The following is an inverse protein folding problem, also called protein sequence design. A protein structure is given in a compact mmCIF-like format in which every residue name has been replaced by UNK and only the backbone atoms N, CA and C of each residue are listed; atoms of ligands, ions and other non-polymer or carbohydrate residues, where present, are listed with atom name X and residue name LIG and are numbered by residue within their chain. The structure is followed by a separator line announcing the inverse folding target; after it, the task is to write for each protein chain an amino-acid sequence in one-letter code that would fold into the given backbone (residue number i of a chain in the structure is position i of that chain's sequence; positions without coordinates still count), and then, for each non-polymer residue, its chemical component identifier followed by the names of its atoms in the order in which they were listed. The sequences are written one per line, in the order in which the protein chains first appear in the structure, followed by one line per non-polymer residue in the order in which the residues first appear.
data_IF_255353880797
#
_entry.id   IF_255353880797
#
_cell.length_a   1.000
_cell.length_b   1.000
_cell.length_c   1.000
_cell.angle_alpha   90.00
_cell.angle_beta   90.00
_cell.angle_gamma   90.00
#
_symmetry.space_group_name_H-M   'P 1'
#
loop_
_entity.id
_entity.type
_entity.pdbx_description
1 polymer ?
#
# COMPACT_ATOMS: atom_id res chain seq x y z
N UNK A 1 7.10 -33.54 -1.15
CA UNK A 1 6.15 -32.89 -0.90
C UNK A 1 5.63 -31.97 -1.23
N UNK A 2 4.79 -31.26 -2.23
CA UNK A 2 4.53 -30.26 -2.17
C UNK A 2 3.63 -29.34 -1.31
N UNK A 3 3.96 -28.65 -0.38
CA UNK A 3 3.26 -28.12 0.89
C UNK A 3 2.15 -27.30 0.26
N UNK A 4 1.00 -27.57 -0.34
CA UNK A 4 -0.20 -26.57 -0.76
C UNK A 4 -0.91 -25.80 0.61
N UNK A 5 -0.65 -24.65 0.32
CA UNK A 5 -1.49 -23.39 0.94
C UNK A 5 -0.59 -23.33 2.69
N UNK A 6 0.13 -22.59 2.33
CA UNK A 6 0.77 -22.14 4.02
C UNK A 6 -0.11 -20.54 4.34
N UNK A 7 -0.77 -20.86 5.06
CA UNK A 7 -1.77 -19.41 5.77
C UNK A 7 -0.77 -18.37 6.32
N UNK A 8 -1.28 -17.40 6.67
CA UNK A 8 -0.35 -16.10 7.09
C UNK A 8 -0.25 -16.78 8.56
N UNK A 9 -0.72 -17.30 9.20
CA UNK A 9 -0.35 -17.68 10.77
C UNK A 9 0.71 -18.46 10.50
N UNK A 10 1.05 -19.58 9.72
CA UNK A 10 1.81 -20.00 9.59
C UNK A 10 3.61 -19.71 9.19
N UNK A 11 3.16 -18.93 8.89
CA UNK A 11 4.84 -17.97 8.41
C UNK A 11 5.76 -17.81 10.02
N UNK A 12 4.81 -17.74 10.94
CA UNK A 12 6.26 -17.58 12.66
C UNK A 12 6.56 -19.36 12.25
N UNK A 13 6.01 -19.81 12.06
CA UNK A 13 6.52 -21.29 11.75
C UNK A 13 7.79 -21.57 10.64
N UNK A 14 7.82 -20.46 10.35
CA UNK A 14 9.28 -20.49 9.30
C UNK A 14 10.08 -19.35 9.35
N UNK A 15 10.48 -18.57 10.75
CA UNK A 15 10.75 -17.50 11.14
C UNK A 15 10.46 -16.37 10.51
N UNK A 16 9.15 -15.84 9.78
CA UNK A 16 9.00 -14.90 9.32
C UNK A 16 8.35 -13.99 9.96
N UNK A 17 8.49 -12.83 10.64
CA UNK A 17 7.74 -12.17 11.32
C UNK A 17 7.03 -11.06 10.33
N UNK A 18 5.78 -11.18 10.46
CA UNK A 18 4.27 -10.61 9.61
C UNK A 18 4.86 -8.59 9.68
N UNK A 19 5.32 -8.15 10.64
CA UNK A 19 5.14 -6.85 10.64
C UNK A 19 6.67 -6.78 10.10
N UNK A 20 7.61 -7.39 10.13
CA UNK A 20 9.25 -7.17 9.69
C UNK A 20 8.72 -7.42 8.03
N UNK A 21 7.99 -8.35 7.48
CA UNK A 21 7.54 -8.44 5.95
C UNK A 21 6.99 -7.30 5.31
N UNK A 22 5.90 -6.61 6.98
CA UNK A 22 5.44 -5.41 5.51
C UNK A 22 6.47 -4.34 5.72
N UNK A 23 7.51 -4.04 6.23
CA UNK A 23 8.53 -3.47 6.11
C UNK A 23 9.58 -3.24 5.06
N UNK A 24 9.83 -4.22 4.29
CA UNK A 24 10.09 -4.55 3.43
C UNK A 24 9.89 -4.31 1.57
N UNK A 25 10.26 -3.85 0.74
CA UNK A 25 9.74 -3.35 -0.31
C UNK A 25 8.76 -4.83 -0.94
N UNK A 26 7.98 -4.30 -1.82
CA UNK A 26 6.73 -5.84 -1.93
C UNK A 26 7.36 -6.53 -2.84
N UNK A 27 8.23 -6.31 -4.04
CA UNK A 27 9.70 -7.25 -4.62
C UNK A 27 10.06 -8.29 -3.50
N UNK A 28 11.17 -7.50 -2.51
CA UNK A 28 11.31 -8.58 -1.50
C UNK A 28 10.53 -9.36 -0.72
N UNK A 29 9.32 -9.23 -0.29
CA UNK A 29 8.56 -9.60 0.12
C UNK A 29 8.08 -10.84 -1.28
N UNK A 30 7.56 -10.80 -1.94
CA UNK A 30 7.35 -11.65 -2.50
C UNK A 30 8.46 -12.77 -3.03
N UNK A 31 9.35 -12.27 -3.34
CA UNK A 31 10.63 -13.56 -3.18
C UNK A 31 11.12 -14.40 -1.63
N UNK A 32 11.27 -13.58 -0.65
CA UNK A 32 10.88 -14.67 0.67
C UNK A 32 9.97 -15.34 0.65
N UNK A 33 8.31 -15.07 0.06
CA UNK A 33 7.51 -15.87 0.47
C UNK A 33 7.62 -17.21 -0.72
N UNK A 34 8.06 -17.16 -2.51
CA UNK A 34 7.93 -17.69 -3.00
C UNK A 34 9.23 -18.68 -2.81
N UNK A 35 9.86 -18.60 -2.07
CA UNK A 35 11.12 -19.39 -2.00
C UNK A 35 10.13 -20.38 -1.11
N UNK A 36 9.21 -20.36 0.22
CA UNK A 36 8.34 -20.91 0.55
C UNK A 36 6.89 -21.64 0.22
N UNK A 37 6.62 -21.54 -0.65
CA UNK A 37 5.50 -21.84 -1.48
C UNK A 37 5.43 -21.97 -2.88
N UNK A 38 5.07 -23.27 -3.54
CA UNK A 38 5.56 -23.30 -5.01
C UNK A 38 3.91 -22.75 -5.25
N UNK A 39 2.39 -22.41 -4.90
CA UNK A 39 1.61 -22.33 -4.93
C UNK A 39 0.94 -20.52 -4.06
N UNK A 40 1.29 -19.77 -4.74
CA UNK A 40 0.83 -18.75 -4.16
C UNK A 40 -0.03 -18.43 -5.18
N UNK A 41 -1.55 -18.73 -5.06
CA UNK A 41 -2.61 -18.42 -6.09
C UNK A 41 -3.05 -16.80 -5.99
N UNK A 42 -2.22 -16.02 -6.60
CA UNK A 42 -1.95 -14.65 -6.68
C UNK A 42 -3.13 -14.31 -7.56
N UNK A 43 -4.11 -14.96 -8.43
CA UNK A 43 -4.48 -14.73 -9.29
C UNK A 43 -6.12 -14.51 -8.68
N UNK A 44 -6.13 -13.29 -8.59
CA UNK A 44 -7.89 -13.17 -8.63
C UNK A 44 -8.44 -12.24 -7.37
N UNK A 45 -7.48 -11.70 -6.39
CA UNK A 45 -8.00 -11.08 -5.00
C UNK A 45 -7.98 -9.78 -5.35
N UNK A 46 -7.54 -8.94 -6.73
CA UNK A 46 -7.36 -7.06 -6.76
C UNK A 46 -8.88 -6.94 -7.88
N UNK A 47 -9.51 -6.29 -7.36
CA UNK A 47 -10.00 -5.48 -8.51
C UNK A 47 -9.58 -5.40 -9.75
N UNK A 48 -10.36 -5.52 -10.97
CA UNK A 48 -9.96 -5.02 -12.32
C UNK A 48 -10.84 -4.01 -12.72
N UNK A 49 -10.47 -3.56 -14.13
CA UNK A 49 -10.80 -2.50 -14.81
C UNK A 49 -12.41 -2.27 -14.46
N UNK A 50 -12.64 -3.59 -15.12
CA UNK A 50 -14.11 -3.84 -15.26
C UNK A 50 -15.46 -3.57 -13.77
N UNK A 51 -14.62 -4.12 -12.38
CA UNK A 51 -15.13 -4.26 -11.57
C UNK A 51 -15.04 -2.30 -10.84
N UNK A 52 -13.53 -1.91 -11.19
CA UNK A 52 -13.62 -0.28 -11.08
C UNK A 52 -14.75 0.02 -11.61
N UNK A 53 -14.86 0.28 -13.14
CA UNK A 53 -16.07 1.11 -13.93
C UNK A 53 -16.95 0.90 -13.41
N UNK A 54 -17.54 -0.23 -12.92
CA UNK A 54 -19.24 -0.61 -12.01
C UNK A 54 -19.46 -0.22 -10.82
N UNK A 55 -17.81 -0.01 -10.03
CA UNK A 55 -18.42 0.65 -8.77
C UNK A 55 -18.19 2.00 -8.71
N UNK A 56 -17.61 2.79 -9.67
CA UNK A 56 -17.63 4.33 -10.36
C UNK A 56 -19.13 4.64 -10.47
N UNK A 57 -19.76 3.87 -11.58
CA UNK A 57 -21.30 4.13 -12.58
C UNK A 57 -21.83 4.58 -10.78
N UNK A 58 -21.69 3.47 -9.59
CA UNK A 58 -22.73 3.46 -8.15
C UNK A 58 -22.33 4.43 -7.62
N UNK A 59 -21.07 5.56 -8.26
CA UNK A 59 -20.79 6.63 -7.22
C UNK A 59 -19.48 5.97 -6.42
N UNK A 60 -18.76 5.32 -6.44
CA UNK A 60 -17.74 4.52 -5.80
C UNK A 60 -16.34 5.68 -6.12
N UNK A 61 -15.59 6.53 -5.38
CA UNK A 61 -14.44 6.78 -5.73
C UNK A 61 -13.30 5.94 -5.29
N UNK A 62 -11.99 6.10 -6.68
CA UNK A 62 -11.01 5.65 -6.25
C UNK A 62 -9.97 6.30 -6.01
N UNK A 63 -8.84 5.96 -5.28
CA UNK A 63 -7.60 6.69 -5.16
C UNK A 63 -6.10 5.62 -4.99
N UNK A 64 -5.26 6.36 -4.92
CA UNK A 64 -4.32 5.27 -4.90
C UNK A 64 -4.28 4.41 -2.89
N UNK A 65 -3.64 3.74 -3.08
CA UNK A 65 -3.19 3.08 -1.71
C UNK A 65 -1.31 3.19 -1.93
N UNK A 66 -0.72 3.66 -2.11
CA UNK A 66 0.69 3.78 -2.46
C UNK A 66 0.68 3.04 -3.94
N UNK A 67 2.45 3.17 -4.00
CA UNK A 67 2.97 2.22 -5.25
C UNK A 67 3.36 0.51 -5.21
N UNK A 68 3.47 0.47 -3.54
CA UNK A 68 3.44 -0.65 -3.18
C UNK A 68 2.78 -1.12 -1.54
N UNK A 69 2.45 -1.85 -1.24
CA UNK A 69 2.08 -2.29 0.26
C UNK A 69 3.48 -2.49 1.35
N UNK A 70 4.25 -1.63 1.32
CA UNK A 70 5.20 -1.31 2.28
C UNK A 70 5.60 -0.46 3.20
N UNK A 71 6.20 -0.35 4.25
CA UNK A 71 6.68 1.05 4.97
C UNK A 71 7.23 2.01 4.06
N UNK A 72 6.48 3.00 3.38
CA UNK A 72 7.36 4.07 2.54
C UNK A 72 7.88 4.91 3.15
N UNK A 73 8.27 4.86 4.08
CA UNK A 73 9.06 5.88 5.42
C UNK A 73 10.43 5.57 5.21
N UNK A 74 10.61 4.01 4.85
CA UNK A 74 11.94 3.27 4.69
C UNK A 74 12.82 3.69 3.13
N UNK A 75 11.98 4.33 2.69
CA UNK A 75 12.44 4.56 1.06
C UNK A 75 12.98 6.18 1.23
N UNK A 76 14.02 6.45 -0.14
CA UNK A 76 15.19 7.18 0.18
C UNK A 76 13.79 8.46 -0.69
N UNK A 77 14.22 9.85 -0.45
CA UNK A 77 13.57 10.76 -1.19
C UNK A 77 13.32 10.76 -2.59
N UNK A 78 14.45 10.60 -2.92
CA UNK A 78 14.62 10.42 -4.15
C UNK A 78 13.50 9.32 -5.49
N UNK A 79 13.75 8.28 -4.61
CA UNK A 79 13.08 6.98 -5.49
C UNK A 79 11.14 7.05 -4.68
N UNK A 80 11.11 7.58 -4.03
CA UNK A 80 10.03 7.81 -3.19
C UNK A 80 9.20 8.77 -4.13
N UNK A 81 9.51 9.72 -4.50
CA UNK A 81 9.00 10.89 -5.73
C UNK A 81 8.76 10.48 -6.65
N UNK A 82 9.90 9.86 -6.72
CA UNK A 82 9.62 9.08 -8.75
C UNK A 82 8.40 8.09 -8.58
N UNK A 83 8.45 6.91 -7.60
CA UNK A 83 7.08 6.18 -7.57
C UNK A 83 5.64 6.79 -6.99
N UNK A 84 6.01 7.82 -6.45
CA UNK A 84 4.48 8.67 -5.88
C UNK A 84 4.32 9.23 -7.46
N UNK A 85 5.06 9.82 -8.09
CA UNK A 85 4.84 10.69 -9.17
C UNK A 85 4.21 9.75 -10.20
N UNK A 86 4.93 8.43 -10.51
CA UNK A 86 3.90 7.15 -11.42
C UNK A 86 2.81 6.53 -10.78
N UNK A 87 2.43 6.89 -9.73
CA UNK A 87 0.99 6.42 -9.04
C UNK A 87 -0.06 7.06 -9.38
N UNK A 88 0.81 8.68 -9.27
CA UNK A 88 -0.37 9.89 -9.45
C UNK A 88 -0.86 9.96 -10.84
N UNK A 89 0.48 10.15 -12.17
CA UNK A 89 0.45 9.22 -13.32
C UNK A 89 -0.72 8.68 -13.88
N UNK A 90 -0.46 7.58 -13.29
CA UNK A 90 -1.86 6.66 -12.84
C UNK A 90 -3.08 7.07 -12.89
N UNK A 91 -3.20 7.56 -11.69
CA UNK A 91 -4.86 7.71 -11.30
C UNK A 91 -5.00 9.10 -12.25
N UNK A 92 -4.51 9.88 -12.19
CA UNK A 92 -4.58 10.96 -13.60
C UNK A 92 -5.16 10.67 -14.63
N UNK A 93 -4.40 9.81 -15.15
CA UNK A 93 -4.68 9.02 -16.56
C UNK A 93 -6.23 7.88 -16.61
N UNK A 94 -6.76 7.87 -15.40
CA UNK A 94 -7.69 7.50 -15.28
C UNK A 94 -8.94 7.91 -14.44
N UNK A 95 -8.80 9.12 -14.49
CA UNK A 95 -9.52 10.29 -14.13
C UNK A 95 -9.70 9.95 -12.58
N UNK A 96 -9.42 9.24 -11.77
CA UNK A 96 -8.99 8.65 -10.61
C UNK A 96 -9.22 10.03 -9.48
N UNK A 97 -9.43 9.88 -8.57
CA UNK A 97 -8.87 10.72 -6.92
C UNK A 97 -7.45 10.83 -6.75
N UNK A 98 -7.00 12.01 -7.12
CA UNK A 98 -5.70 12.55 -6.71
C UNK A 98 -5.40 12.50 -4.80
N UNK A 99 -5.71 11.38 -4.36
CA UNK A 99 -5.32 11.13 -2.89
C UNK A 99 -4.85 9.87 -2.47
N UNK A 100 -4.47 10.16 -1.32
CA UNK A 100 -3.28 8.58 -0.88
C UNK A 100 -4.02 7.56 0.28
N UNK A 101 -3.83 6.58 0.37
CA UNK A 101 -4.09 6.30 1.54
C UNK A 101 -2.72 5.17 2.16
N UNK A 102 -2.48 5.47 3.30
CA UNK A 102 -0.89 5.23 3.44
C UNK A 102 -1.33 3.90 4.15
N UNK A 103 -0.09 2.52 3.26
CA UNK A 103 0.18 1.02 3.86
C UNK A 103 -0.10 1.05 5.08
N UNK A 104 -0.49 0.17 5.85
CA UNK A 104 -0.76 -0.13 7.03
C UNK A 104 -0.87 1.10 7.82
N UNK A 105 -1.39 2.51 7.30
CA UNK A 105 -1.77 3.95 8.13
C UNK A 105 -0.68 4.40 8.63
N UNK A 106 0.92 3.79 7.85
CA UNK A 106 2.16 4.45 8.34
C UNK A 106 2.78 5.61 7.38
N UNK A 107 2.89 6.24 8.14
CA UNK A 107 3.54 7.97 7.78
C UNK A 107 4.02 8.68 8.65
N UNK A 108 4.69 9.44 8.00
CA UNK A 108 5.74 10.31 8.83
C UNK A 108 5.23 11.90 7.99
N UNK A 109 6.19 13.07 8.68
CA UNK A 109 5.68 14.24 8.41
C UNK A 109 6.64 14.57 7.07
N UNK A 110 7.62 13.75 6.67
CA UNK A 110 8.83 13.68 5.95
C UNK A 110 7.56 12.67 4.03
N UNK A 111 7.30 11.84 4.14
CA UNK A 111 6.41 11.60 3.15
C UNK A 111 5.13 12.32 3.05
N UNK A 112 4.73 12.41 3.99
CA UNK A 112 3.28 13.12 4.26
C UNK A 112 3.59 14.61 3.15
N UNK A 113 4.72 15.40 3.35
CA UNK A 113 5.29 16.48 2.77
C UNK A 113 5.48 16.23 1.03
N UNK A 114 6.08 14.92 0.99
CA UNK A 114 6.89 14.82 -0.74
C UNK A 114 5.82 14.51 -1.27
N UNK A 115 4.35 13.44 -0.56
CA UNK A 115 3.36 13.64 -1.80
C UNK A 115 2.43 14.80 -1.90
N UNK A 116 2.62 15.85 -0.63
CA UNK A 116 1.45 16.81 -0.98
C UNK A 116 2.32 17.64 -2.69
N UNK A 117 4.00 17.42 -2.15
CA UNK A 117 4.46 18.16 -3.51
C UNK A 117 4.79 17.53 -4.62
N UNK A 118 4.59 16.11 -4.77
CA UNK A 118 3.94 15.32 -6.00
C UNK A 118 3.04 15.97 -6.65
N UNK A 119 1.89 15.91 -5.96
CA UNK A 119 0.33 16.74 -6.49
C UNK A 119 -1.09 15.87 -5.98
N UNK A 120 -0.78 14.96 -4.71
CA UNK A 120 -1.67 14.28 -3.42
C UNK A 120 -2.55 15.37 -3.11
N UNK A 121 -3.58 15.35 -3.31
CA UNK A 121 -4.86 16.36 -2.37
C UNK A 121 -5.39 15.65 -1.31
N UNK A 122 -5.04 14.93 -0.91
CA UNK A 122 -5.85 14.44 0.31
C UNK A 122 -4.55 13.28 0.38
N UNK A 123 -4.69 12.78 2.03
CA UNK A 123 -4.05 11.92 2.22
C UNK A 123 -4.76 11.02 3.67
N UNK A 124 -4.78 9.75 3.66
CA UNK A 124 -5.36 8.90 4.54
C UNK A 124 -4.26 8.50 5.61
N UNK A 125 -4.36 8.58 7.02
CA UNK A 125 -3.84 7.49 7.98
C UNK A 125 -4.35 6.82 8.99
N UNK A 126 -4.18 5.89 9.91
CA UNK A 126 -5.05 4.82 10.73
C UNK A 126 -4.58 5.96 12.10
N UNK A 127 -5.87 6.17 13.09
CA UNK A 127 -5.63 6.76 14.57
C UNK A 127 -4.72 5.96 15.38
N UNK A 128 -4.87 4.55 15.06
CA UNK A 128 -4.58 3.27 15.64
C UNK A 128 -3.09 3.21 15.78
N UNK A 129 -2.60 3.44 14.30
CA UNK A 129 -0.88 3.37 14.17
C UNK A 129 -0.39 3.98 15.09
N UNK A 130 0.80 3.51 16.10
CA UNK A 130 1.49 4.27 16.68
C UNK A 130 2.88 4.95 16.06
N UNK A 131 2.89 4.58 14.90
CA UNK A 131 3.93 4.97 14.13
C UNK A 131 3.76 6.27 12.91
N UNK A 132 2.59 7.00 12.92
CA UNK A 132 2.09 7.91 12.30
C UNK A 132 2.91 9.17 12.78
N UNK A 133 3.22 9.95 11.82
CA UNK A 133 3.30 11.38 12.03
C UNK A 133 2.30 12.45 12.57
N UNK A 134 3.11 14.17 12.53
CA UNK A 134 1.93 14.80 13.47
C UNK A 134 1.47 15.95 12.48
N UNK A 135 1.46 16.02 11.06
CA UNK A 135 0.44 16.70 10.16
C UNK A 135 -0.99 16.71 10.20
N UNK A 136 -1.24 17.48 10.25
CA UNK A 136 -2.81 17.69 10.18
C UNK A 136 -3.06 17.96 8.53
N UNK A 137 -2.49 18.12 7.73
CA UNK A 137 -3.06 17.71 6.36
C UNK A 137 -3.04 16.12 6.15
N UNK A 138 -2.56 15.53 7.43
CA UNK A 138 -3.18 13.84 6.38
C UNK A 138 -4.66 13.78 7.83
N UNK A 139 -5.70 13.06 7.07
CA UNK A 139 -7.21 12.57 7.69
C UNK A 139 -6.93 11.23 8.39
N UNK A 140 -6.70 11.60 9.67
CA UNK A 140 -6.65 10.13 10.36
C UNK A 140 -8.53 9.25 10.27
N UNK A 141 -8.03 8.20 10.00
CA UNK A 141 -9.38 7.05 9.96
C UNK A 141 -9.40 6.29 11.53
N UNK A 142 -10.49 5.67 11.69
CA UNK A 142 -10.44 4.88 13.05
C UNK A 142 -10.40 3.09 12.07
N UNK A 143 -10.34 2.39 12.41
CA UNK A 143 -10.10 0.97 12.26
C UNK A 143 -11.66 0.28 12.16
N UNK A 144 -12.56 -0.13 11.39
CA UNK A 144 -14.02 -0.60 11.33
C UNK A 144 -14.27 -2.01 12.26
#
# INVERSE_FOLDING_TARGET
MSLNNISLEQLTKFSINRDELKDLREQIQHEALSNLTTDLDLENQYLNSTDIKYLRNKGWKFASHGPEHSDLRLIEDKELIKLLSNSLCLIEENNLEAWIAWPEGRWDDRISRIAKEVGFTKQFGLIEEPRKGSNRDVILRNLW
#
